data_IF_339657198598
#
_entry.id   IF_339657198598
#
_cell.length_a   1.000
_cell.length_b   1.000
_cell.length_c   1.000
_cell.angle_alpha   90.00
_cell.angle_beta   90.00
_cell.angle_gamma   90.00
#
_symmetry.space_group_name_H-M   'P 1'
#
loop_
_entity.id
_entity.type
_entity.pdbx_description
1 polymer ?
#
# COMPACT_ATOMS: atom_id res chain seq x y z
N UNK A 1 18.12 -1.13 -1.73
CA UNK A 1 17.27 -1.98 -0.15
C UNK A 1 15.99 -2.04 -0.81
N UNK A 2 15.00 -3.00 -0.15
CA UNK A 2 13.68 -2.91 -0.02
C UNK A 2 13.20 -1.55 0.49
N UNK A 3 11.90 -1.04 0.18
CA UNK A 3 11.39 0.17 0.61
C UNK A 3 10.46 -0.68 2.27
N UNK A 4 10.33 0.56 3.43
CA UNK A 4 9.78 -0.22 4.37
C UNK A 4 7.86 0.21 3.76
N UNK A 5 7.10 -0.99 4.61
CA UNK A 5 5.65 -0.95 4.28
C UNK A 5 5.17 0.75 4.53
N UNK A 6 5.90 1.32 6.05
CA UNK A 6 5.55 2.97 6.14
C UNK A 6 5.42 4.02 4.60
N UNK A 7 6.80 3.39 3.89
CA UNK A 7 6.90 3.89 2.70
C UNK A 7 5.95 3.89 1.86
N UNK A 8 5.68 3.17 1.34
CA UNK A 8 4.28 2.34 0.48
C UNK A 8 2.99 3.44 0.94
N UNK A 9 2.85 3.35 2.25
CA UNK A 9 1.80 3.80 3.11
C UNK A 9 1.58 5.56 2.26
N UNK A 10 2.92 6.01 2.75
CA UNK A 10 2.92 7.33 2.64
C UNK A 10 3.06 7.75 0.93
N UNK A 11 2.89 6.91 0.39
CA UNK A 11 3.27 7.53 -0.50
C UNK A 11 1.87 7.45 -1.46
N UNK A 12 0.80 5.85 -1.13
CA UNK A 12 -0.36 6.12 -1.59
C UNK A 12 -1.29 7.49 -1.06
N UNK A 13 -0.92 7.51 0.52
CA UNK A 13 -1.92 8.77 1.29
C UNK A 13 -1.48 10.01 -0.09
N UNK A 14 0.06 9.99 -0.14
CA UNK A 14 0.34 11.47 -0.86
C UNK A 14 -0.98 11.50 -2.44
N UNK A 15 -0.54 10.19 -2.95
CA UNK A 15 -1.52 9.85 -3.99
C UNK A 15 -3.11 10.43 -4.04
N UNK A 16 -3.35 10.07 -2.52
CA UNK A 16 -4.58 10.89 -2.26
C UNK A 16 -5.94 9.50 -2.27
N UNK A 17 -4.98 8.37 -2.25
CA UNK A 17 -5.63 7.36 -1.21
C UNK A 17 -6.60 7.23 -0.14
N UNK A 18 -7.26 6.52 0.09
CA UNK A 18 -7.81 6.10 1.53
C UNK A 18 -7.79 4.65 1.54
N UNK A 19 -7.79 4.14 2.74
CA UNK A 19 -7.25 2.91 3.24
C UNK A 19 -8.74 2.82 4.48
N UNK A 20 -8.51 1.01 4.46
CA UNK A 20 -9.13 0.19 5.31
C UNK A 20 -9.07 -0.89 5.68
N UNK A 21 -8.82 -0.88 7.44
CA UNK A 21 -7.91 -1.86 8.02
C UNK A 21 -8.44 -3.37 7.66
N UNK A 22 -7.72 -4.64 7.29
CA UNK A 22 -7.82 -5.75 6.91
C UNK A 22 -7.87 -6.51 8.62
N UNK A 23 -7.79 -7.58 7.95
CA UNK A 23 -7.57 -8.41 8.96
C UNK A 23 -5.80 -8.60 8.88
N UNK A 24 -5.49 -8.71 10.38
CA UNK A 24 -4.53 -8.36 11.00
C UNK A 24 -3.76 -7.57 10.54
N UNK A 25 -2.49 -7.06 9.89
CA UNK A 25 -1.94 -6.26 9.15
C UNK A 25 -1.83 -5.89 8.13
N UNK A 26 -3.08 -6.89 7.39
CA UNK A 26 -3.28 -6.09 5.95
C UNK A 26 -3.83 -4.68 6.08
N UNK A 27 -4.06 -3.66 5.34
CA UNK A 27 -5.02 -2.33 4.54
C UNK A 27 -4.98 -2.53 3.43
N UNK A 28 -6.36 -2.40 3.25
CA UNK A 28 -6.96 -2.02 1.81
C UNK A 28 -6.63 -0.25 1.25
N UNK A 29 -6.47 -0.10 0.30
CA UNK A 29 -6.43 0.78 -0.28
C UNK A 29 -6.93 1.44 -1.59
N UNK A 30 -7.47 2.53 -1.79
CA UNK A 30 -8.69 2.94 -2.68
C UNK A 30 -8.25 4.52 -2.98
N UNK A 31 -8.53 4.09 -4.61
CA UNK A 31 -8.85 5.69 -4.92
C UNK A 31 -9.67 6.01 -6.18
N UNK A 32 -10.42 6.78 -6.50
CA UNK A 32 -11.46 6.78 -6.81
C UNK A 32 -11.29 7.15 -8.42
N UNK A 33 -10.01 6.91 -8.82
CA UNK A 33 -9.15 6.91 -10.17
C UNK A 33 -9.05 4.95 -10.83
N UNK A 34 -8.89 4.58 -9.31
CA UNK A 34 -8.21 2.98 -9.42
C UNK A 34 -9.76 1.95 -9.62
N UNK A 35 -9.66 1.22 -10.41
CA UNK A 35 -10.67 0.15 -10.81
C UNK A 35 -9.61 -1.02 -9.74
N UNK A 36 -10.42 -0.89 -8.34
CA UNK A 36 -10.03 -2.00 -7.11
C UNK A 36 -9.56 -1.05 -6.08
N UNK A 37 -8.65 -2.04 -5.57
CA UNK A 37 -7.51 -2.05 -4.46
C UNK A 37 -6.25 -2.45 -4.71
N UNK A 38 -5.33 -1.80 -3.52
CA UNK A 38 -3.90 -2.11 -3.31
C UNK A 38 -3.89 -2.68 -2.06
N UNK A 39 -3.40 -4.09 -1.58
CA UNK A 39 -3.68 -4.79 -0.26
C UNK A 39 -2.24 -4.58 0.03
N UNK A 40 -1.70 -3.74 0.89
CA UNK A 40 -0.33 -3.81 1.77
C UNK A 40 -0.42 -5.05 2.79
N UNK A 41 0.17 -5.63 3.16
CA UNK A 41 0.09 -6.75 4.47
C UNK A 41 1.69 -6.73 5.10
N UNK A 42 1.67 -6.15 6.57
CA UNK A 42 2.98 -5.68 7.49
C UNK A 42 3.15 -4.85 8.62
N UNK A 43 3.64 -4.82 9.36
CA UNK A 43 3.62 -3.80 9.91
C UNK A 43 4.71 -2.42 9.25
N UNK A 44 4.70 -1.48 9.93
CA UNK A 44 5.38 -0.37 9.13
C UNK A 44 7.05 -0.12 8.93
N UNK A 45 7.68 -0.66 10.12
CA UNK A 45 8.96 -1.41 10.48
C UNK A 45 9.29 -2.54 9.08
N UNK A 46 8.56 -3.10 8.63
CA UNK A 46 8.63 -4.72 8.07
C UNK A 46 8.90 -3.99 7.02
N UNK A 47 10.44 -4.98 5.74
CA UNK A 47 10.56 -4.58 4.66
C UNK A 47 9.20 -4.66 3.78
N UNK A 48 8.84 -4.13 2.47
CA UNK A 48 8.12 -4.45 1.95
C UNK A 48 8.49 -5.79 0.37
N UNK A 49 7.12 -6.24 0.29
CA UNK A 49 7.29 -7.66 -0.62
C UNK A 49 7.46 -6.82 -1.90
N UNK A 50 8.18 -7.73 -3.00
CA UNK A 50 8.61 -6.91 -4.62
C UNK A 50 6.95 -6.75 -5.16
N UNK A 51 5.94 -7.66 -4.69
CA UNK A 51 4.71 -7.55 -5.56
C UNK A 51 4.30 -6.28 -5.29
N UNK A 52 4.09 -6.23 -3.48
CA UNK A 52 3.39 -4.62 -3.03
C UNK A 52 4.10 -3.83 -3.54
N UNK A 53 5.87 -3.58 -3.43
CA UNK A 53 6.30 -1.97 -4.51
C UNK A 53 5.95 -2.03 -6.13
N UNK A 54 5.27 -3.20 -6.66
CA UNK A 54 4.88 -3.19 -7.84
C UNK A 54 3.97 -2.64 -7.87
N UNK A 55 2.65 -3.17 -7.14
CA UNK A 55 1.38 -2.97 -6.94
C UNK A 55 0.80 -1.46 -6.86
N UNK A 56 1.90 -1.00 -5.84
CA UNK A 56 1.78 0.50 -5.31
C UNK A 56 2.46 1.55 -6.61
N UNK A 57 3.49 1.03 -7.07
CA UNK A 57 4.06 1.07 -8.56
C UNK A 57 2.56 1.69 -9.57
N UNK A 58 2.01 0.80 -9.63
CA UNK A 58 1.00 0.63 -10.72
C UNK A 58 -0.17 0.97 -10.61
N UNK A 59 -0.44 1.47 -9.51
CA UNK A 59 -1.73 2.09 -8.62
C UNK A 59 -1.77 3.62 -9.08
N UNK A 60 -0.45 4.12 -8.87
CA UNK A 60 -0.42 5.59 -8.66
C UNK A 60 0.61 6.13 -10.25
#
# INVERSE_FOLDING_TARGET
MPKKIRELKSLLLQAGFTYKPGKGSHTNWFNPLLLGRVTLSGKDGDDARSYQEKDVKNAI
#
